data_IF_091936344375
#
_entry.id   IF_091936344375
#
_cell.length_a   1.000
_cell.length_b   1.000
_cell.length_c   1.000
_cell.angle_alpha   90.00
_cell.angle_beta   90.00
_cell.angle_gamma   90.00
#
_symmetry.space_group_name_H-M   'P 1'
#
loop_
_entity.id
_entity.type
_entity.pdbx_description
1 polymer ?
#
# COMPACT_ATOMS: atom_id res chain seq x y z
N UNK A 1 27.26 22.21 13.33
CA UNK A 1 27.60 20.94 12.42
C UNK A 1 26.44 20.05 12.89
N UNK A 2 24.92 19.97 12.29
CA UNK A 2 23.50 18.98 12.38
C UNK A 2 23.57 18.28 11.62
N UNK A 3 24.36 16.76 12.84
CA UNK A 3 24.34 15.59 12.20
C UNK A 3 23.24 14.75 12.45
N UNK A 4 22.80 14.38 10.31
CA UNK A 4 21.94 14.00 10.14
C UNK A 4 21.74 12.20 10.68
N UNK A 5 21.35 11.90 11.77
CA UNK A 5 21.28 10.49 12.10
C UNK A 5 20.27 10.02 10.82
N UNK A 6 20.94 9.13 9.96
CA UNK A 6 20.73 8.22 9.18
C UNK A 6 20.64 6.84 9.42
N UNK A 7 19.33 6.26 10.43
CA UNK A 7 18.97 5.13 10.82
C UNK A 7 18.82 4.20 9.63
N UNK A 8 20.05 3.43 8.64
CA UNK A 8 20.16 2.61 7.92
C UNK A 8 20.34 1.58 8.58
N UNK A 9 19.52 0.90 9.73
CA UNK A 9 19.17 -0.83 9.60
C UNK A 9 19.82 -1.62 8.21
N UNK A 10 20.55 -1.98 8.29
CA UNK A 10 20.78 -3.04 6.55
C UNK A 10 19.70 -4.14 7.80
N UNK A 11 18.63 -4.43 6.63
CA UNK A 11 18.18 -6.01 6.82
C UNK A 11 18.19 -7.07 7.00
N UNK A 12 18.48 -7.89 8.27
CA UNK A 12 18.98 -9.20 8.40
C UNK A 12 19.30 -9.97 7.12
N UNK A 13 19.83 -10.16 6.54
CA UNK A 13 19.92 -11.16 5.77
C UNK A 13 19.46 -12.64 6.28
N UNK A 14 18.30 -12.83 5.56
CA UNK A 14 17.76 -14.00 5.90
C UNK A 14 18.08 -15.50 5.41
N UNK A 15 18.63 -16.31 5.59
CA UNK A 15 19.36 -17.87 5.17
C UNK A 15 18.38 -18.44 4.44
N UNK A 16 18.16 -18.69 3.21
CA UNK A 16 16.71 -19.22 2.71
C UNK A 16 17.34 -20.48 2.11
N UNK A 17 16.50 -21.84 2.74
CA UNK A 17 16.76 -23.37 1.94
C UNK A 17 15.89 -23.37 0.70
N UNK A 18 16.73 -23.31 -0.19
CA UNK A 18 15.21 -23.60 -1.61
C UNK A 18 14.55 -25.06 -1.43
N UNK A 19 13.33 -25.06 -1.52
CA UNK A 19 12.36 -25.62 -1.54
C UNK A 19 12.11 -26.46 -2.77
N UNK A 20 12.53 -25.59 -4.21
CA UNK A 20 11.95 -25.91 -5.67
C UNK A 20 10.62 -24.98 -5.53
N UNK A 21 9.57 -24.51 -4.54
CA UNK A 21 8.61 -24.07 -5.14
C UNK A 21 8.42 -23.10 -5.86
N UNK A 22 7.67 -22.82 -6.76
CA UNK A 22 7.41 -22.12 -7.71
C UNK A 22 5.84 -21.64 -8.01
N UNK A 23 5.63 -20.41 -8.52
CA UNK A 23 4.37 -19.91 -8.51
C UNK A 23 4.18 -18.81 -9.43
N UNK A 24 3.21 -19.02 -10.47
CA UNK A 24 2.42 -18.26 -11.21
C UNK A 24 1.85 -16.69 -10.45
N UNK A 25 2.02 -15.46 -10.71
CA UNK A 25 1.08 -14.42 -10.02
C UNK A 25 0.65 -13.47 -11.65
N UNK A 26 -0.82 -13.39 -11.54
CA UNK A 26 -1.73 -12.44 -11.72
C UNK A 26 -2.18 -11.75 -11.28
N UNK A 27 -2.40 -10.67 -11.38
CA UNK A 27 -2.95 -9.12 -11.10
C UNK A 27 -3.92 -8.23 -11.21
N UNK A 28 -5.20 -9.16 -10.44
CA UNK A 28 -6.36 -8.73 -11.20
C UNK A 28 -6.92 -7.57 -10.72
N UNK A 29 -8.43 -6.86 -10.94
CA UNK A 29 -9.61 -5.88 -10.13
C UNK A 29 -10.10 -6.63 -9.36
N UNK A 30 -11.05 -7.48 -9.24
CA UNK A 30 -11.38 -8.70 -8.82
C UNK A 30 -10.72 -9.27 -7.45
N UNK A 31 -9.20 -9.95 -7.70
CA UNK A 31 -8.24 -10.48 -6.95
C UNK A 31 -7.30 -9.55 -7.32
N UNK A 32 -6.65 -9.01 -5.92
CA UNK A 32 -5.42 -8.35 -6.24
C UNK A 32 -4.59 -8.79 -6.90
N UNK A 33 -3.62 -10.20 -6.37
CA UNK A 33 -2.91 -11.34 -6.86
C UNK A 33 -3.64 -12.86 -6.97
N UNK A 34 -3.40 -13.36 -7.86
CA UNK A 34 -4.01 -14.64 -7.84
C UNK A 34 -3.12 -15.53 -8.21
N UNK A 35 -2.78 -16.49 -7.55
CA UNK A 35 -1.71 -17.70 -8.02
C UNK A 35 -1.75 -18.70 -8.48
N UNK A 36 -1.01 -19.37 -9.78
CA UNK A 36 -1.16 -20.64 -10.31
C UNK A 36 -2.11 -21.87 -9.61
N UNK A 37 -1.26 -21.99 -7.98
CA UNK A 37 -1.81 -22.52 -7.10
C UNK A 37 -3.35 -22.31 -6.36
N UNK A 38 -3.90 -21.32 -7.12
CA UNK A 38 -5.40 -21.14 -6.28
C UNK A 38 -5.35 -20.85 -4.85
N UNK A 39 -4.75 -19.60 -5.20
CA UNK A 39 -4.38 -18.72 -3.51
C UNK A 39 -5.14 -17.69 -4.61
N UNK A 40 -5.67 -17.02 -3.51
CA UNK A 40 -6.45 -15.03 -3.88
C UNK A 40 -5.99 -14.14 -2.73
N UNK A 41 -5.41 -13.63 -2.66
CA UNK A 41 -4.83 -12.52 -2.29
C UNK A 41 -5.51 -10.85 -2.47
N UNK A 42 -6.28 -10.29 -1.33
CA UNK A 42 -7.67 -9.31 -1.51
C UNK A 42 -6.66 -8.21 -1.20
N UNK A 43 -6.24 -7.23 -1.34
CA UNK A 43 -6.07 -5.89 -0.72
C UNK A 43 -7.51 -5.54 -0.16
N UNK A 44 -7.29 -4.62 1.23
CA UNK A 44 -8.55 -4.91 2.37
C UNK A 44 -8.64 -3.50 1.75
N UNK A 45 -10.11 -3.03 1.94
CA UNK A 45 -10.52 -1.58 2.20
C UNK A 45 -9.22 -0.72 2.85
N UNK A 46 -8.55 0.23 2.09
CA UNK A 46 -7.61 0.66 2.92
C UNK A 46 -8.28 2.30 3.29
N UNK A 47 -9.34 2.20 3.66
CA UNK A 47 -10.02 3.24 4.50
C UNK A 47 -11.34 2.62 4.59
N UNK A 48 -12.05 2.91 6.18
CA UNK A 48 -13.08 2.79 6.60
C UNK A 48 -14.35 2.92 5.79
N UNK A 49 -15.18 2.72 6.29
CA UNK A 49 -16.69 3.30 5.69
C UNK A 49 -16.41 4.88 5.97
N UNK A 50 -16.36 5.43 7.58
CA UNK A 50 -16.41 6.41 7.71
C UNK A 50 -15.29 7.28 7.60
N UNK A 51 -13.97 6.83 7.25
CA UNK A 51 -12.78 7.72 6.26
C UNK A 51 -13.32 8.08 5.47
N UNK A 52 -14.17 7.57 4.28
CA UNK A 52 -14.19 7.71 2.88
C UNK A 52 -15.17 8.47 3.19
N UNK A 53 -16.38 8.35 3.67
CA UNK A 53 -17.22 9.70 3.73
C UNK A 53 -16.60 10.44 4.29
N UNK A 54 -15.66 10.71 5.44
CA UNK A 54 -15.05 11.92 5.40
C UNK A 54 -14.43 13.17 5.02
N UNK A 55 -13.57 11.78 3.93
CA UNK A 55 -12.78 12.46 2.39
C UNK A 55 -13.68 13.09 1.61
N UNK A 56 -14.76 11.99 1.07
CA UNK A 56 -15.47 12.74 0.23
C UNK A 56 -16.21 14.15 0.79
N UNK A 57 -16.81 14.18 2.46
CA UNK A 57 -17.55 15.56 2.89
C UNK A 57 -16.01 16.22 2.99
N UNK A 58 -14.71 16.40 3.58
CA UNK A 58 -13.95 17.51 3.01
C UNK A 58 -13.54 18.40 1.82
N UNK A 59 -13.53 16.98 1.14
CA UNK A 59 -13.31 17.47 -0.75
C UNK A 59 -14.20 18.20 -0.83
N UNK A 60 -15.75 17.60 -0.42
CA UNK A 60 -16.58 18.88 -1.31
C UNK A 60 -16.94 20.42 -0.60
N UNK A 61 -16.08 20.04 0.76
CA UNK A 61 -16.18 21.49 1.64
C UNK A 61 -15.06 22.37 0.99
N UNK A 62 -13.41 22.15 0.40
CA UNK A 62 -12.63 22.20 0.13
C UNK A 62 -13.00 22.82 -1.29
N UNK A 63 -13.78 22.30 -2.44
CA UNK A 63 -14.49 23.05 -3.33
C UNK A 63 -15.00 24.19 -3.44
N UNK A 64 -15.76 24.60 -1.98
CA UNK A 64 -16.76 25.30 -1.77
C UNK A 64 -15.54 26.79 -1.38
N UNK A 65 -14.53 26.60 -0.97
CA UNK A 65 -13.35 27.14 -0.45
C UNK A 65 -12.88 28.12 -1.10
N UNK A 66 -12.63 29.57 -0.79
CA UNK A 66 -11.54 30.40 -1.08
C UNK A 66 -9.96 29.71 -1.38
N UNK A 67 -9.67 29.89 -2.55
CA UNK A 67 -8.33 29.01 -2.63
C UNK A 67 -7.54 30.03 -1.95
N UNK A 68 -6.36 29.64 -0.92
CA UNK A 68 -5.15 30.50 -0.19
C UNK A 68 -5.98 30.97 1.13
N UNK A 69 -7.42 30.83 1.42
CA UNK A 69 -7.60 30.86 2.92
C UNK A 69 -7.19 30.03 3.66
N UNK A 70 -7.17 30.25 5.46
CA UNK A 70 -6.67 29.88 6.19
C UNK A 70 -7.97 28.47 6.33
N UNK A 71 -9.18 28.67 6.58
CA UNK A 71 -9.73 27.36 5.90
C UNK A 71 -9.71 26.40 4.75
N UNK A 72 -9.15 26.96 3.98
CA UNK A 72 -8.97 25.95 2.92
C UNK A 72 -7.70 25.03 2.87
N UNK A 73 -6.67 25.74 3.91
CA UNK A 73 -5.31 24.57 4.13
C UNK A 73 -6.03 24.05 4.97
N UNK A 74 -6.32 24.52 6.11
CA UNK A 74 -6.86 23.53 6.72
C UNK A 74 -7.62 21.95 6.83
N UNK A 75 -8.52 22.31 5.56
CA UNK A 75 -9.73 21.49 4.90
C UNK A 75 -8.53 19.88 4.24
N UNK A 76 -7.71 21.19 3.58
CA UNK A 76 -6.59 20.78 2.38
C UNK A 76 -5.36 19.64 3.31
N UNK A 77 -5.22 20.02 4.19
CA UNK A 77 -4.70 19.27 5.25
C UNK A 77 -5.02 18.08 5.59
N UNK A 78 -6.37 18.10 5.77
CA UNK A 78 -7.21 17.07 6.47
C UNK A 78 -7.58 16.03 5.65
N UNK A 79 -7.38 16.22 3.83
CA UNK A 79 -7.59 15.22 3.23
C UNK A 79 -6.06 14.79 2.80
N UNK A 80 -5.03 15.43 3.08
CA UNK A 80 -3.55 14.61 3.12
C UNK A 80 -3.50 13.69 4.07
N UNK A 81 -3.58 14.38 4.99
CA UNK A 81 -3.62 13.18 6.14
C UNK A 81 -4.39 12.11 5.81
N UNK A 82 -5.64 11.78 5.45
CA UNK A 82 -6.40 10.44 5.08
C UNK A 82 -6.32 10.17 4.21
N UNK A 83 -5.28 11.13 2.77
CA UNK A 83 -4.40 10.37 1.61
C UNK A 83 -3.32 9.58 2.13
N UNK A 84 -2.60 10.13 2.88
CA UNK A 84 -1.22 9.76 3.49
C UNK A 84 -1.65 7.92 4.44
N UNK A 85 -2.47 7.99 5.15
CA UNK A 85 -3.37 6.94 5.95
C UNK A 85 -3.34 5.67 5.18
N UNK A 86 -4.10 6.51 3.75
CA UNK A 86 -4.66 5.10 2.10
C UNK A 86 -2.86 4.81 1.88
N UNK A 87 -2.27 5.45 1.57
CA UNK A 87 -0.82 4.95 1.19
C UNK A 87 0.01 4.51 2.18
N UNK A 88 0.08 4.40 3.46
CA UNK A 88 0.56 3.73 4.31
C UNK A 88 -0.14 2.32 4.64
N UNK A 89 -1.28 2.36 4.26
CA UNK A 89 -2.02 1.01 4.57
C UNK A 89 -1.75 0.00 3.49
N UNK A 90 -1.89 0.81 2.28
CA UNK A 90 -1.55 0.22 1.06
C UNK A 90 -0.21 -0.47 1.18
N UNK A 91 0.69 0.14 1.44
CA UNK A 91 2.28 -0.27 1.88
C UNK A 91 2.65 -1.54 2.69
N UNK A 92 1.51 -1.43 4.01
CA UNK A 92 1.82 -2.31 5.01
C UNK A 92 1.32 -3.71 4.19
N UNK A 93 0.40 -3.79 2.88
CA UNK A 93 -0.53 -4.51 2.20
C UNK A 93 0.16 -4.99 1.84
N UNK A 94 0.97 -4.40 0.72
CA UNK A 94 1.90 -4.78 0.24
C UNK A 94 3.31 -5.56 0.59
N UNK A 95 4.29 -4.76 1.32
CA UNK A 95 5.30 -5.50 2.04
C UNK A 95 4.76 -6.55 2.83
N UNK A 96 4.02 -7.06 3.50
CA UNK A 96 3.59 -8.49 4.05
C UNK A 96 3.52 -9.42 2.99
N UNK A 97 2.34 -8.82 2.12
CA UNK A 97 2.49 -9.74 1.15
C UNK A 97 3.28 -10.35 0.36
N UNK A 98 4.33 -9.34 -0.01
CA UNK A 98 5.31 -9.97 -0.85
C UNK A 98 6.65 -10.48 -0.11
N UNK A 99 6.45 -10.13 1.47
CA UNK A 99 7.71 -11.08 2.23
C UNK A 99 6.82 -12.21 2.37
N UNK A 100 5.36 -12.89 2.44
CA UNK A 100 4.57 -14.15 2.45
C UNK A 100 5.16 -14.68 1.51
N UNK A 101 4.70 -14.20 0.15
CA UNK A 101 5.21 -14.73 -1.68
C UNK A 101 6.76 -14.94 -1.31
N UNK A 102 7.33 -14.46 -1.39
CA UNK A 102 9.40 -14.27 -1.41
C UNK A 102 9.11 -15.63 -0.24
N UNK A 103 8.97 -15.91 1.08
CA UNK A 103 9.49 -16.68 1.70
C UNK A 103 8.74 -17.92 1.18
N UNK A 104 7.19 -18.15 0.65
CA UNK A 104 6.60 -19.29 0.09
C UNK A 104 7.19 -20.06 -0.86
N UNK A 105 7.70 -19.02 -1.70
CA UNK A 105 8.14 -19.56 -3.36
C UNK A 105 9.97 -18.96 -3.41
N UNK A 106 10.23 -19.93 -4.35
CA UNK A 106 11.68 -19.92 -4.60
C UNK A 106 12.11 -19.21 -6.02
N UNK A 107 10.61 -19.74 -7.17
CA UNK A 107 10.60 -19.11 -8.27
C UNK A 107 9.36 -18.36 -8.19
N UNK A 108 9.05 -16.98 -8.27
CA UNK A 108 7.82 -16.08 -9.20
C UNK A 108 8.03 -15.83 -10.06
N UNK A 109 6.70 -16.25 -11.05
CA UNK A 109 6.68 -16.02 -12.35
C UNK A 109 5.84 -14.87 -12.31
N UNK A 110 5.88 -13.50 -12.61
CA UNK A 110 4.68 -12.44 -13.62
C UNK A 110 4.44 -12.32 -14.50
N UNK A 111 2.73 -12.48 -15.19
CA UNK A 111 2.65 -12.17 -16.26
C UNK A 111 2.96 -10.74 -17.12
N UNK A 112 3.51 -10.94 -18.05
CA UNK A 112 3.68 -9.43 -18.97
C UNK A 112 2.96 -8.71 -18.90
N UNK A 113 2.55 -7.80 -18.51
CA UNK A 113 1.31 -6.78 -19.03
C UNK A 113 1.73 -5.97 -20.19
N UNK A 114 1.28 -6.14 -21.13
CA UNK A 114 1.36 -5.59 -23.03
C UNK A 114 1.11 -4.09 -22.59
#
# INVERSE_FOLDING_TARGET
>A
ADGLLVFTRLAPQIERKLTGAVVGIDMGVTHTVATSDSRFLDMPKLLTKVERQRKRRLQRKLARQVKGSNRYGVTKLAIAKLAAKEVDRRKDWIEKTTTDLVSDYDLISLEALK
#
